data_IF_794676706164
#
_entry.id   IF_794676706164
#
_cell.length_a   1.000
_cell.length_b   1.000
_cell.length_c   1.000
_cell.angle_alpha   90.00
_cell.angle_beta   90.00
_cell.angle_gamma   90.00
#
_symmetry.space_group_name_H-M   'P 1'
#
loop_
_entity.id
_entity.type
_entity.pdbx_description
1 polymer ?
#
# COMPACT_ATOMS: atom_id res chain seq x y z
N UNK A 1 2.41 21.73 -17.31
CA UNK A 1 2.77 19.97 -16.90
C UNK A 1 4.09 20.16 -16.45
N UNK A 2 4.50 19.70 -15.43
CA UNK A 2 5.23 18.84 -14.60
C UNK A 2 6.02 17.73 -15.78
N UNK A 3 7.41 17.83 -15.90
CA UNK A 3 7.99 16.50 -16.49
C UNK A 3 8.56 15.47 -15.66
N UNK A 4 7.72 14.30 -15.48
CA UNK A 4 7.66 13.17 -14.54
C UNK A 4 9.05 12.21 -15.29
N UNK A 5 9.91 11.93 -14.53
CA UNK A 5 10.82 11.15 -15.06
C UNK A 5 10.53 9.68 -14.25
N UNK A 6 10.92 8.30 -14.93
CA UNK A 6 10.69 7.37 -13.72
C UNK A 6 12.26 6.69 -14.90
N UNK A 7 12.89 6.20 -13.46
CA UNK A 7 13.76 5.16 -13.50
C UNK A 7 13.39 3.87 -13.62
N UNK A 8 14.47 2.97 -13.19
CA UNK A 8 13.79 1.90 -12.82
C UNK A 8 14.87 1.36 -11.56
N UNK A 9 14.37 0.83 -10.21
CA UNK A 9 14.75 -0.24 -9.47
C UNK A 9 14.46 -1.24 -9.18
N UNK A 10 15.45 -2.40 -9.05
CA UNK A 10 15.52 -3.31 -8.93
C UNK A 10 14.95 -3.98 -7.28
N UNK A 11 14.30 -4.55 -7.43
CA UNK A 11 13.60 -5.28 -5.88
C UNK A 11 13.69 -6.60 -5.83
N UNK A 12 14.69 -7.07 -5.50
CA UNK A 12 14.88 -8.66 -4.95
C UNK A 12 14.24 -8.97 -3.62
N UNK A 13 13.56 -10.17 -3.82
CA UNK A 13 13.51 -10.86 -2.25
C UNK A 13 14.72 -11.66 -1.62
N UNK A 14 14.71 -12.20 -0.43
CA UNK A 14 15.37 -12.48 0.57
C UNK A 14 15.61 -13.91 -0.53
N UNK A 15 16.97 -14.31 -0.47
CA UNK A 15 17.54 -15.93 -0.67
C UNK A 15 16.31 -16.77 -0.22
N UNK A 16 15.72 -17.75 -1.03
CA UNK A 16 15.22 -18.84 0.12
C UNK A 16 16.85 -19.79 -0.41
N UNK A 17 17.10 -20.53 1.18
CA UNK A 17 17.64 -21.98 0.82
C UNK A 17 17.10 -23.00 1.51
N UNK A 18 17.25 -24.00 0.48
CA UNK A 18 17.29 -25.33 0.51
C UNK A 18 18.07 -26.08 0.35
N UNK A 19 17.96 -27.44 0.77
CA UNK A 19 19.33 -28.40 1.10
C UNK A 19 18.98 -29.08 -0.39
N UNK A 20 20.35 -29.77 -0.83
CA UNK A 20 20.56 -30.52 -1.99
C UNK A 20 19.59 -31.97 -2.06
N UNK A 21 19.68 -32.52 -0.48
CA UNK A 21 18.98 -33.61 -0.49
C UNK A 21 17.03 -33.49 -0.39
N UNK A 22 16.63 -32.33 0.17
CA UNK A 22 15.23 -31.89 -0.08
C UNK A 22 15.23 -31.94 -1.41
N UNK A 23 16.06 -31.27 -2.32
CA UNK A 23 15.83 -31.34 -3.93
C UNK A 23 15.75 -32.95 -4.49
N UNK A 24 16.62 -33.81 -4.09
CA UNK A 24 16.72 -34.67 -4.68
C UNK A 24 15.39 -35.61 -4.17
N UNK A 25 14.76 -35.62 -2.82
CA UNK A 25 13.97 -36.22 -2.39
C UNK A 25 12.22 -35.75 -3.13
N UNK A 26 12.97 -34.24 -3.86
CA UNK A 26 11.50 -33.68 -4.26
C UNK A 26 10.60 -34.95 -5.51
N UNK A 27 10.23 -35.92 -5.06
CA UNK A 27 9.66 -36.73 -6.15
C UNK A 27 8.01 -36.29 -6.76
N UNK A 28 7.31 -35.57 -5.93
CA UNK A 28 6.16 -34.44 -6.18
C UNK A 28 6.70 -33.35 -6.95
N UNK A 29 7.84 -32.76 -6.81
CA UNK A 29 7.48 -31.28 -7.55
C UNK A 29 7.08 -30.40 -6.11
N UNK A 30 7.16 -30.46 -5.31
CA UNK A 30 6.47 -30.20 -3.40
C UNK A 30 7.44 -29.04 -3.49
N UNK A 31 8.54 -28.53 -3.90
CA UNK A 31 9.60 -27.77 -3.59
C UNK A 31 9.04 -26.64 -4.80
N UNK A 32 9.18 -26.78 -6.09
CA UNK A 32 8.88 -25.85 -6.98
C UNK A 32 7.39 -25.31 -6.85
N UNK A 33 6.96 -26.14 -6.17
CA UNK A 33 5.02 -25.59 -5.94
C UNK A 33 5.22 -24.50 -4.70
N UNK A 34 6.22 -24.80 -3.58
CA UNK A 34 6.00 -24.07 -2.52
C UNK A 34 6.95 -22.64 -2.69
N UNK A 35 8.17 -22.62 -3.82
CA UNK A 35 9.31 -21.65 -3.96
C UNK A 35 8.17 -20.75 -5.21
N UNK A 36 7.22 -21.22 -5.82
CA UNK A 36 6.20 -20.09 -6.73
C UNK A 36 5.13 -19.68 -5.93
N UNK A 37 4.82 -20.06 -4.59
CA UNK A 37 4.06 -19.45 -3.75
C UNK A 37 4.85 -18.99 -3.10
N UNK A 38 5.73 -18.96 -2.69
CA UNK A 38 6.55 -17.83 -1.46
C UNK A 38 7.26 -16.44 -1.62
N UNK A 39 8.17 -16.94 -3.23
CA UNK A 39 8.33 -15.94 -4.22
C UNK A 39 8.06 -14.75 -4.17
N UNK A 40 6.32 -14.86 -5.13
CA UNK A 40 5.55 -14.32 -5.55
C UNK A 40 4.90 -13.09 -4.54
N UNK A 41 4.60 -13.60 -2.75
CA UNK A 41 4.25 -13.46 -2.02
C UNK A 41 5.21 -12.79 -1.36
N UNK A 42 6.25 -12.84 -0.78
CA UNK A 42 7.60 -12.03 -0.53
C UNK A 42 8.31 -10.52 -1.12
N UNK A 43 7.78 -11.15 -2.71
CA UNK A 43 7.99 -9.91 -3.98
C UNK A 43 6.79 -9.20 -3.81
N UNK A 44 6.09 -9.46 -3.93
CA UNK A 44 4.26 -8.50 -3.96
C UNK A 44 4.56 -7.43 -2.42
N UNK A 45 4.78 -8.56 -1.24
CA UNK A 45 5.06 -7.94 0.01
C UNK A 45 5.97 -6.13 -0.11
N UNK A 46 7.09 -6.25 -0.50
CA UNK A 46 8.39 -5.81 -0.80
C UNK A 46 8.09 -4.65 -1.48
N UNK A 47 7.21 -5.48 -2.90
CA UNK A 47 6.53 -3.74 -4.08
C UNK A 47 5.82 -2.79 -3.39
N UNK A 48 4.53 -3.18 -2.50
CA UNK A 48 3.58 -2.62 -2.24
C UNK A 48 4.75 -1.74 -1.17
N UNK A 49 5.71 -2.06 -0.24
CA UNK A 49 6.34 -1.47 0.77
C UNK A 49 7.32 -0.44 -0.20
N UNK A 50 7.76 -0.61 -0.80
CA UNK A 50 8.73 0.49 -1.90
C UNK A 50 7.71 1.12 -2.77
N UNK A 51 6.16 1.29 -2.83
CA UNK A 51 5.12 1.72 -3.85
C UNK A 51 4.77 2.64 -2.50
N UNK A 52 4.58 2.31 -1.63
CA UNK A 52 3.68 2.98 -0.46
C UNK A 52 4.69 3.88 -0.23
N UNK A 53 5.85 3.85 0.96
CA UNK A 53 6.80 4.44 1.28
C UNK A 53 8.24 4.72 0.65
N UNK A 54 8.58 4.00 -0.31
CA UNK A 54 9.97 4.38 -1.12
C UNK A 54 10.06 6.03 -1.26
N UNK A 55 11.47 6.78 -1.24
CA UNK A 55 11.95 7.71 -1.05
C UNK A 55 12.50 8.65 -2.42
N UNK A 56 12.68 7.56 -3.39
CA UNK A 56 12.91 7.90 -4.83
C UNK A 56 14.06 7.84 -4.56
N UNK A 57 14.93 7.31 -3.60
CA UNK A 57 16.76 7.40 -3.58
C UNK A 57 17.19 5.87 -3.31
N UNK A 58 17.55 5.10 -4.36
CA UNK A 58 17.67 4.21 -4.42
C UNK A 58 16.30 2.75 -4.36
N UNK A 59 15.33 3.61 -4.43
CA UNK A 59 13.94 2.67 -4.46
C UNK A 59 13.20 3.73 -5.43
N UNK A 60 11.81 3.50 -5.84
CA UNK A 60 10.66 3.78 -6.34
C UNK A 60 9.98 5.05 -5.71
N UNK A 61 9.65 6.18 -6.23
CA UNK A 61 8.56 7.16 -5.27
C UNK A 61 7.46 6.30 -5.10
N UNK A 62 7.47 6.42 -3.52
CA UNK A 62 6.47 5.89 -2.84
C UNK A 62 5.28 7.16 -2.75
N UNK A 63 4.34 6.40 -2.80
CA UNK A 63 2.46 7.38 -2.71
C UNK A 63 3.09 8.17 -1.37
N UNK A 64 2.81 7.65 -0.28
CA UNK A 64 3.65 9.04 0.82
C UNK A 64 4.68 9.89 0.55
N UNK A 65 5.74 10.19 -0.21
CA UNK A 65 6.58 11.06 -0.61
C UNK A 65 5.93 11.71 -1.79
N UNK A 66 5.43 11.19 -2.46
CA UNK A 66 5.22 11.71 -3.94
C UNK A 66 4.03 12.72 -3.64
N UNK A 67 3.08 12.26 -2.85
CA UNK A 67 1.88 12.96 -2.46
C UNK A 67 1.80 13.98 -1.04
N UNK A 68 2.27 15.43 -2.17
CA UNK A 68 2.93 16.27 -1.12
C UNK A 68 1.79 17.55 -0.18
N UNK A 69 0.66 17.09 -1.18
CA UNK A 69 -0.81 18.25 -1.01
C UNK A 69 -1.84 17.65 0.24
N UNK A 70 -1.45 18.28 1.11
CA UNK A 70 -2.54 17.69 2.38
C UNK A 70 -3.62 18.11 1.99
N UNK A 71 -4.65 17.63 2.21
CA UNK A 71 -6.02 17.78 2.60
C UNK A 71 -6.23 18.79 3.56
N UNK A 72 -6.21 18.40 4.59
CA UNK A 72 -6.36 19.39 6.27
C UNK A 72 -4.88 18.62 6.73
N UNK A 73 -5.14 19.17 8.40
CA UNK A 73 -4.27 18.86 9.56
C UNK A 73 -5.66 18.74 10.24
N UNK A 74 -5.34 17.57 10.72
CA UNK A 74 -7.13 17.51 11.78
C UNK A 74 -6.83 18.45 13.24
N UNK A 75 -7.98 19.06 13.48
CA UNK A 75 -8.10 19.52 14.65
C UNK A 75 -7.44 19.02 16.35
N UNK A 76 -7.43 17.60 16.02
CA UNK A 76 -7.17 16.35 17.60
C UNK A 76 -5.29 16.10 16.57
N UNK A 77 -4.85 15.84 17.95
CA UNK A 77 -3.50 15.13 17.80
C UNK A 77 -3.67 13.98 17.39
N UNK A 78 -4.69 12.73 17.95
CA UNK A 78 -5.19 11.89 17.55
C UNK A 78 -6.57 11.75 17.39
N UNK A 79 -7.47 12.47 16.75
CA UNK A 79 -8.70 12.41 16.65
C UNK A 79 -8.99 12.57 14.67
N UNK A 80 -10.02 11.99 14.27
CA UNK A 80 -10.19 12.19 12.20
C UNK A 80 -11.38 12.61 12.97
N UNK A 81 -12.33 13.33 12.60
CA UNK A 81 -13.74 13.43 12.71
C UNK A 81 -14.42 13.57 11.22
N UNK A 82 -16.03 13.12 11.56
CA UNK A 82 -16.76 13.43 9.81
C UNK A 82 -16.62 14.50 9.42
N UNK A 83 -16.52 15.73 10.17
CA UNK A 83 -16.15 16.59 9.24
C UNK A 83 -14.71 16.71 8.45
N UNK A 84 -14.05 16.43 9.41
CA UNK A 84 -12.68 16.30 8.30
C UNK A 84 -12.56 15.62 7.29
N UNK A 85 -13.06 14.38 7.45
CA UNK A 85 -13.81 13.39 6.32
C UNK A 85 -14.00 14.06 4.78
N UNK A 86 -15.14 15.04 5.19
CA UNK A 86 -16.00 15.46 4.40
C UNK A 86 -15.38 16.63 3.30
N UNK A 87 -14.23 17.24 4.50
CA UNK A 87 -13.17 18.73 3.73
C UNK A 87 -12.28 17.90 3.10
N UNK A 88 -12.14 16.28 3.67
CA UNK A 88 -11.00 15.82 2.53
C UNK A 88 -11.89 15.96 1.50
N UNK A 89 -12.97 15.30 1.04
CA UNK A 89 -13.38 15.12 -0.30
C UNK A 89 -13.37 16.13 -1.05
N UNK A 90 -13.79 17.32 -0.27
CA UNK A 90 -13.85 18.45 -0.91
C UNK A 90 -12.62 19.72 -1.34
N UNK A 91 -11.25 18.98 -0.68
CA UNK A 91 -10.49 19.41 -0.69
C UNK A 91 -9.70 19.30 -2.00
N UNK A 92 -10.02 17.85 -2.98
CA UNK A 92 -9.75 17.52 -4.31
C UNK A 92 -10.81 18.31 -5.32
N UNK A 93 -10.18 18.93 -6.29
CA UNK A 93 -11.11 19.37 -7.09
C UNK A 93 -11.60 18.12 -7.70
N UNK A 94 -13.09 18.83 -8.35
CA UNK A 94 -14.14 18.08 -8.72
C UNK A 94 -14.15 17.20 -10.16
N UNK A 95 -13.01 18.11 -10.78
CA UNK A 95 -12.40 17.41 -12.29
C UNK A 95 -11.71 15.47 -11.68
N UNK A 96 -11.26 15.84 -11.27
CA UNK A 96 -10.24 14.63 -10.24
C UNK A 96 -11.18 13.63 -9.38
N UNK A 97 -12.40 14.05 -8.55
CA UNK A 97 -13.65 13.44 -7.75
C UNK A 97 -14.37 12.20 -8.80
N UNK A 98 -14.22 12.59 -10.27
CA UNK A 98 -15.05 11.67 -11.65
C UNK A 98 -14.09 10.59 -11.61
N UNK A 99 -12.87 10.65 -11.73
CA UNK A 99 -12.05 9.96 -12.35
C UNK A 99 -12.37 8.31 -12.40
N UNK A 100 -11.55 7.20 -12.98
CA UNK A 100 -12.02 5.98 -12.64
C UNK A 100 -11.44 5.50 -11.65
N UNK A 101 -10.63 5.94 -11.12
CA UNK A 101 -10.21 5.03 -9.72
C UNK A 101 -10.02 6.25 -8.33
N UNK A 102 -11.20 6.57 -8.39
CA UNK A 102 -11.32 7.33 -6.91
C UNK A 102 -11.87 6.91 -5.77
N UNK A 103 -11.08 6.98 -4.68
CA UNK A 103 -11.05 6.18 -3.48
C UNK A 103 -10.44 6.48 -2.56
N UNK A 104 -10.57 6.13 -1.39
CA UNK A 104 -9.87 6.48 -0.12
C UNK A 104 -8.41 4.99 0.35
N UNK A 105 -7.79 5.46 0.67
CA UNK A 105 -6.56 4.45 0.74
C UNK A 105 -5.91 4.49 2.56
N UNK A 106 -6.41 3.20 3.43
CA UNK A 106 -6.00 3.71 4.64
C UNK A 106 -5.24 2.71 5.03
N UNK A 107 -4.81 2.35 6.40
CA UNK A 107 -4.31 1.26 6.93
C UNK A 107 -5.90 0.70 8.06
N UNK A 108 -5.59 -0.83 7.68
CA UNK A 108 -6.70 -1.22 8.49
C UNK A 108 -7.23 -1.43 9.78
N UNK A 109 -6.41 -0.71 10.72
CA UNK A 109 -6.16 0.10 11.91
C UNK A 109 -7.42 1.47 12.67
N UNK A 110 -6.90 2.45 10.82
CA UNK A 110 -7.32 3.53 10.69
C UNK A 110 -8.90 3.79 10.56
N UNK A 111 -8.71 2.33 9.57
CA UNK A 111 -10.23 1.88 9.01
C UNK A 111 -11.35 1.40 10.34
N UNK A 112 -10.61 0.72 10.92
CA UNK A 112 -11.06 0.21 12.14
C UNK A 112 -12.04 1.59 13.32
N UNK A 113 -10.76 2.40 13.46
CA UNK A 113 -10.88 3.87 14.16
C UNK A 113 -12.40 4.24 13.24
N UNK A 114 -12.33 4.89 11.99
CA UNK A 114 -13.45 5.62 11.40
C UNK A 114 -14.90 4.47 11.57
N UNK A 115 -14.51 3.13 11.12
CA UNK A 115 -16.06 2.44 11.75
C UNK A 115 -16.69 3.12 12.99
N UNK A 116 -15.84 3.49 14.13
CA UNK A 116 -16.32 3.59 15.78
C UNK A 116 -17.04 4.85 15.68
N UNK A 117 -16.34 6.10 14.67
CA UNK A 117 -17.15 7.41 14.76
C UNK A 117 -18.64 7.21 14.36
N UNK A 118 -19.16 8.20 15.18
CA UNK A 118 -20.53 8.09 15.34
C UNK A 118 -21.00 9.73 14.84
N UNK A 119 -22.31 10.18 13.81
CA UNK A 119 -22.98 11.15 13.67
C UNK A 119 -23.57 11.96 14.71
N UNK A 120 -22.33 13.36 15.38
CA UNK A 120 -23.38 14.26 15.81
C UNK A 120 -22.79 13.75 17.74
N UNK A 121 -22.05 12.88 18.10
CA UNK A 121 -21.79 12.52 19.16
C UNK A 121 -22.61 11.62 20.36
N UNK A 122 -24.13 11.25 19.64
CA UNK A 122 -25.23 10.82 20.16
C UNK A 122 -25.50 9.28 20.24
N UNK A 123 -24.09 8.68 19.74
CA UNK A 123 -24.47 6.96 19.80
C UNK A 123 -25.48 6.60 18.83
N UNK A 124 -25.60 6.80 17.87
CA UNK A 124 -27.18 6.86 17.08
C UNK A 124 -27.00 6.67 15.92
N UNK A 125 -26.11 7.45 15.10
CA UNK A 125 -26.25 7.02 13.47
C UNK A 125 -24.70 6.91 13.32
N UNK A 126 -24.35 5.71 12.23
CA UNK A 126 -22.75 5.48 12.55
C UNK A 126 -22.64 5.99 10.79
N UNK A 127 -21.37 6.75 10.59
CA UNK A 127 -20.69 7.07 9.36
C UNK A 127 -20.62 5.50 8.10
N UNK A 128 -20.25 5.37 8.92
CA UNK A 128 -19.94 3.83 8.36
C UNK A 128 -20.97 2.72 7.91
N UNK A 129 -21.36 2.39 6.85
CA UNK A 129 -22.46 1.77 5.75
C UNK A 129 -21.69 0.74 5.52
N UNK A 130 -21.64 -0.53 6.38
CA UNK A 130 -20.82 -1.71 5.71
C UNK A 130 -21.36 -2.17 4.30
N UNK A 131 -20.71 -2.86 3.29
CA UNK A 131 -21.73 -3.47 2.25
C UNK A 131 -22.34 -4.87 2.88
N UNK A 132 -23.50 -4.75 2.40
CA UNK A 132 -23.99 -5.88 3.07
C UNK A 132 -23.77 -7.39 1.54
N UNK A 133 -24.01 -6.71 0.71
CA UNK A 133 -23.65 -7.45 -0.88
C UNK A 133 -22.33 -8.17 -0.95
N UNK A 134 -22.36 -9.11 -0.96
CA UNK A 134 -21.23 -9.63 -0.92
C UNK A 134 -20.82 -9.53 -2.71
N UNK A 135 -19.41 -9.28 -2.06
CA UNK A 135 -18.67 -8.55 -3.55
C UNK A 135 -18.03 -7.24 -3.55
N UNK A 136 -19.01 -6.45 -3.38
CA UNK A 136 -18.89 -5.36 -3.03
C UNK A 136 -18.04 -4.49 -1.88
N UNK A 137 -16.78 -3.60 -2.35
CA UNK A 137 -16.16 -3.37 -1.57
C UNK A 137 -16.63 -2.07 -0.76
N UNK A 138 -16.25 -2.02 0.68
CA UNK A 138 -16.97 -1.13 1.93
C UNK A 138 -16.75 -0.22 1.40
N UNK A 139 -17.61 1.48 1.51
CA UNK A 139 -17.81 2.13 0.71
C UNK A 139 -18.14 3.66 2.26
N UNK A 140 -17.07 4.46 1.62
CA UNK A 140 -17.26 6.04 3.30
C UNK A 140 -17.48 6.39 2.21
N UNK A 141 -18.42 7.90 2.33
CA UNK A 141 -19.20 8.30 1.88
C UNK A 141 -19.49 8.34 0.27
N UNK A 142 -20.03 6.80 -0.17
CA UNK A 142 -19.98 7.05 -1.45
C UNK A 142 -19.01 6.25 -2.09
N UNK A 143 -17.70 6.68 -1.74
CA UNK A 143 -16.01 5.99 -1.93
C UNK A 143 -16.00 4.67 -1.72
N UNK A 144 -15.15 4.05 -2.52
CA UNK A 144 -14.86 2.62 -2.08
C UNK A 144 -12.80 2.74 -1.63
N UNK A 145 -12.92 2.06 -0.47
CA UNK A 145 -11.96 1.65 0.64
C UNK A 145 -11.27 0.78 0.05
N UNK A 146 -9.78 1.35 -0.09
CA UNK A 146 -8.66 0.22 -0.18
C UNK A 146 -7.62 0.35 0.85
N UNK A 147 -7.27 -1.54 1.48
CA UNK A 147 -6.97 -1.33 2.65
C UNK A 147 -5.54 -1.18 2.34
N UNK A 148 -4.23 -0.53 2.78
CA UNK A 148 -2.89 -0.86 2.43
C UNK A 148 -2.39 -0.98 4.39
N UNK A 149 -1.75 -1.79 4.32
CA UNK A 149 -1.09 -1.78 5.98
C UNK A 149 0.33 -1.26 5.78
N UNK A 150 1.11 -1.23 4.60
CA UNK A 150 2.43 -0.30 4.50
C UNK A 150 2.04 1.44 5.00
N UNK A 151 1.02 1.78 5.14
CA UNK A 151 0.59 2.91 5.64
C UNK A 151 0.48 3.26 6.87
N UNK A 152 0.94 4.31 7.70
CA UNK A 152 0.95 4.67 9.21
C UNK A 152 -0.09 4.07 9.94
N UNK A 153 -0.09 3.16 10.78
CA UNK A 153 -0.95 2.49 11.27
C UNK A 153 -1.76 3.23 12.61
N UNK A 154 -3.07 3.40 13.14
CA UNK A 154 -3.64 3.73 14.43
C UNK A 154 -2.80 2.80 15.50
N UNK A 155 -2.48 3.58 16.55
CA UNK A 155 -1.67 2.98 18.05
C UNK A 155 -2.34 1.98 18.25
N UNK A 156 -1.39 0.73 18.55
CA UNK A 156 -1.72 -0.29 18.75
C UNK A 156 -2.95 -0.70 20.26
N UNK A 157 -2.27 0.26 20.96
CA UNK A 157 -3.35 -0.02 22.35
C UNK A 157 -4.24 0.89 22.34
N UNK A 158 -4.25 1.93 21.33
CA UNK A 158 -5.30 3.05 22.34
C UNK A 158 -6.22 3.55 20.87
N UNK A 159 -6.17 2.08 19.83
CA UNK A 159 -6.19 2.22 18.46
C UNK A 159 -6.74 3.39 17.95
N UNK A 160 -6.25 4.65 18.42
CA UNK A 160 -6.28 6.18 17.55
C UNK A 160 -5.53 6.41 16.63
N UNK A 161 -5.50 7.44 15.47
CA UNK A 161 -4.36 7.83 14.92
C UNK A 161 -3.22 8.45 15.86
N UNK A 162 -2.42 8.34 14.92
CA UNK A 162 -0.59 8.64 15.47
C UNK A 162 0.02 9.97 15.08
N UNK A 163 -0.19 11.29 15.70
CA UNK A 163 0.22 12.22 15.57
C UNK A 163 1.48 12.80 14.22
N UNK A 164 1.78 13.35 13.44
CA UNK A 164 1.77 13.84 12.87
C UNK A 164 2.72 13.00 11.74
N UNK A 165 1.19 12.18 11.40
CA UNK A 165 1.27 10.92 10.29
C UNK A 165 0.23 11.13 8.98
N UNK A 166 0.50 10.81 8.13
CA UNK A 166 -0.19 10.91 6.73
C UNK A 166 -1.16 9.20 6.80
N UNK A 167 -2.16 9.69 7.49
CA UNK A 167 -3.06 8.40 7.46
C UNK A 167 -3.91 8.10 7.14
N UNK A 168 -4.40 9.03 5.93
CA UNK A 168 -5.75 8.76 4.80
C UNK A 168 -5.32 9.58 4.04
N UNK A 169 -5.70 8.38 2.59
CA UNK A 169 -4.84 9.29 1.14
C UNK A 169 -6.74 9.36 0.62
N UNK A 170 -6.95 10.48 0.17
CA UNK A 170 -8.37 10.19 -0.69
C UNK A 170 -7.78 11.04 -2.17
N UNK A 171 -8.30 10.49 -3.24
CA UNK A 171 -8.14 10.84 -4.85
C UNK A 171 -8.27 9.71 -5.90
N UNK A 172 -8.02 10.37 -6.53
CA UNK A 172 -7.80 9.83 -8.14
C UNK A 172 -6.23 8.90 -8.16
N UNK A 173 -6.23 7.92 -7.66
CA UNK A 173 -5.30 6.99 -8.23
C UNK A 173 -4.71 5.82 -9.40
N UNK A 174 -5.79 6.64 -10.52
CA UNK A 174 -5.62 6.50 -11.38
C UNK A 174 -4.13 7.79 -11.94
N UNK A 175 -3.95 8.44 -11.20
CA UNK A 175 -2.92 9.69 -11.61
C UNK A 175 -1.36 8.77 -11.05
N UNK A 176 -1.51 7.85 -9.99
CA UNK A 176 -0.22 7.26 -9.91
C UNK A 176 0.05 6.30 -10.57
N UNK A 177 1.20 6.25 -11.41
CA UNK A 177 1.82 5.47 -12.20
C UNK A 177 2.48 4.20 -11.76
N UNK A 178 2.68 3.39 -12.58
CA UNK A 178 3.93 2.16 -12.64
C UNK A 178 4.60 2.12 -13.82
N UNK A 179 5.85 2.25 -13.50
CA UNK A 179 6.55 1.48 -14.69
C UNK A 179 6.66 0.43 -14.22
N UNK A 180 6.78 -0.76 -15.00
CA UNK A 180 7.10 -2.40 -14.88
C UNK A 180 8.19 -2.65 -15.90
N UNK A 181 9.35 -3.01 -16.07
CA UNK A 181 10.46 -3.62 -16.95
C UNK A 181 10.39 -4.82 -16.59
N UNK A 182 9.66 -5.69 -17.77
CA UNK A 182 10.15 -7.24 -17.93
C UNK A 182 8.82 -7.73 -16.58
N UNK A 183 9.19 -8.95 -16.36
CA UNK A 183 8.60 -10.06 -15.46
C UNK A 183 9.24 -9.92 -14.17
N UNK A 184 8.73 -11.09 -13.42
CA UNK A 184 9.66 -11.52 -12.22
C UNK A 184 10.21 -12.58 -12.82
N UNK A 185 11.52 -12.20 -12.10
CA UNK A 185 12.97 -13.29 -12.87
C UNK A 185 13.39 -14.43 -11.51
N UNK A 186 13.85 -14.99 -11.75
CA UNK A 186 14.02 -15.88 -10.99
C UNK A 186 15.07 -16.54 -11.64
N UNK A 187 16.25 -16.38 -10.19
CA UNK A 187 17.64 -17.08 -10.42
C UNK A 187 17.73 -18.33 -9.38
N UNK A 188 18.41 -19.45 -9.60
CA UNK A 188 19.11 -20.10 -8.90
C UNK A 188 20.37 -20.60 -8.56
N UNK A 189 21.39 -20.60 -7.59
CA UNK A 189 22.32 -20.31 -7.72
C UNK A 189 23.00 -21.74 -6.40
N UNK A 190 23.73 -22.56 -7.24
CA UNK A 190 24.55 -23.91 -6.36
C UNK A 190 25.68 -23.79 -6.14
N UNK A 191 26.22 -22.39 -6.21
CA UNK A 191 27.53 -22.72 -5.18
C UNK A 191 27.84 -21.74 -4.51
N UNK A 192 27.33 -20.40 -4.09
CA UNK A 192 27.07 -19.96 -3.29
C UNK A 192 27.08 -20.46 -1.60
N UNK A 193 26.13 -21.42 -1.50
CA UNK A 193 26.05 -22.33 -0.18
C UNK A 193 26.89 -23.52 -0.34
N UNK A 194 28.09 -24.09 -1.64
CA UNK A 194 28.24 -25.16 -1.52
C UNK A 194 28.60 -25.67 -0.50
N UNK A 195 29.82 -25.19 0.11
CA UNK A 195 29.93 -25.97 1.35
C UNK A 195 28.80 -26.48 2.84
N UNK A 196 27.73 -26.34 3.18
CA UNK A 196 26.38 -26.58 3.64
C UNK A 196 25.58 -27.09 2.90
N UNK A 197 26.03 -27.68 1.66
CA UNK A 197 25.53 -28.61 0.52
C UNK A 197 23.68 -28.04 0.39
N UNK A 198 23.87 -26.74 0.27
CA UNK A 198 22.46 -25.42 0.35
C UNK A 198 22.58 -25.24 -1.52
N UNK A 199 21.06 -25.01 -2.43
CA UNK A 199 20.94 -24.34 -3.02
C UNK A 199 19.83 -22.94 -2.60
N UNK A 200 20.54 -22.17 -3.31
CA UNK A 200 20.19 -20.37 -3.05
C UNK A 200 18.96 -20.20 -4.22
N UNK A 201 17.64 -20.00 -3.94
CA UNK A 201 16.84 -19.10 -4.75
C UNK A 201 16.11 -17.94 -4.55
N UNK A 202 16.43 -16.79 -5.90
CA UNK A 202 16.04 -15.54 -5.68
C UNK A 202 15.26 -14.96 -6.51
N UNK A 203 14.42 -14.41 -6.04
CA UNK A 203 13.96 -13.47 -7.24
C UNK A 203 13.72 -12.44 -7.43
N UNK A 204 14.08 -11.67 -8.39
CA UNK A 204 13.41 -10.11 -8.56
C UNK A 204 13.07 -9.79 -9.73
N UNK A 205 12.94 -8.27 -9.82
CA UNK A 205 11.65 -7.44 -10.49
C UNK A 205 12.67 -6.13 -10.30
N UNK A 206 11.96 -5.71 -11.66
CA UNK A 206 12.17 -4.24 -11.94
C UNK A 206 11.19 -3.19 -12.07
N UNK A 207 10.92 -1.97 -11.67
CA UNK A 207 9.71 -1.33 -11.14
C UNK A 207 10.12 0.24 -11.14
N UNK A 208 9.57 1.09 -11.40
CA UNK A 208 9.36 2.30 -10.83
C UNK A 208 7.98 2.69 -10.86
N UNK A 209 7.78 4.04 -9.82
CA UNK A 209 6.53 4.36 -9.26
C UNK A 209 6.33 6.21 -9.19
N UNK A 210 5.71 6.61 -9.92
CA UNK A 210 5.52 8.13 -9.76
C UNK A 210 4.15 8.73 -10.07
N UNK A 211 3.70 9.92 -9.05
CA UNK A 211 2.74 10.20 -9.03
C UNK A 211 2.90 11.86 -10.52
N UNK A 212 1.92 11.30 -11.50
CA UNK A 212 1.82 12.53 -12.48
C UNK A 212 1.22 13.74 -12.06
N UNK A 213 0.57 13.29 -11.27
CA UNK A 213 -0.67 14.94 -10.93
C UNK A 213 -0.48 15.18 -9.35
N UNK A 214 -0.01 15.88 -8.48
CA UNK A 214 0.35 16.31 -6.99
C UNK A 214 -1.31 16.50 -6.41
N UNK A 215 -2.37 17.43 -7.48
CA UNK A 215 -3.22 17.70 -7.07
C UNK A 215 -4.39 16.21 -7.27
N UNK A 216 -3.86 15.61 -7.98
CA UNK A 216 -5.21 14.39 -8.00
C UNK A 216 -5.31 13.55 -6.77
N UNK A 217 -4.44 13.66 -5.44
CA UNK A 217 -4.38 12.54 -4.71
C UNK A 217 -4.01 13.77 -3.15
N UNK A 218 -4.64 13.47 -2.31
CA UNK A 218 -4.40 14.36 -0.96
C UNK A 218 -4.74 13.18 0.01
N UNK A 219 -3.28 14.01 1.11
CA UNK A 219 -3.95 12.99 2.49
C UNK A 219 -4.14 13.97 3.48
N UNK A 220 -4.62 13.50 4.66
CA UNK A 220 -5.17 13.67 5.36
C UNK A 220 -3.87 13.54 6.75
N UNK A 221 -3.30 14.91 7.68
CA UNK A 221 -2.50 14.99 8.16
C UNK A 221 -2.88 14.97 9.53
N UNK A 222 -2.14 14.18 10.68
CA UNK A 222 -2.73 14.08 12.30
C UNK A 222 -1.84 15.24 12.89
N UNK A 223 -2.25 16.17 13.35
CA UNK A 223 -1.95 17.16 13.99
C UNK A 223 -1.03 16.64 15.11
#
# INVERSE_FOLDING_TARGET
FGNVSFTDYTIDSKIIKMSNELMADNRVGLVQATLADLLPTRLGRAVNSALTNGTGTNQPYGLTTTVTSAALTTAGATAITQAELVRAIHSVDKAYRQGPKVQWMMSDTIMGYIRTLDIGNTNTVQIFYPSLVEGEPDRLMGYPIVINNDLPAANATTRVPVTATKSVYFGDFSKYKIRRIGGINLSQNNMLYWASREVGFMGWLRLDGNLVNANAIKYILQA
#
